data_IF_745113573711
#
_entry.id   IF_745113573711
#
_cell.length_a   1.000
_cell.length_b   1.000
_cell.length_c   1.000
_cell.angle_alpha   90.00
_cell.angle_beta   90.00
_cell.angle_gamma   90.00
#
_symmetry.space_group_name_H-M   'P 1'
#
loop_
_entity.id
_entity.type
_entity.pdbx_description
1 polymer ?
#
# COMPACT_ATOMS: atom_id res chain seq x y z
N UNK A 1 8.15 -44.36 20.98
CA UNK A 1 7.34 -44.38 19.59
C UNK A 1 6.90 -42.41 19.68
N UNK A 2 7.86 -42.31 18.74
CA UNK A 2 7.55 -41.16 18.10
C UNK A 2 7.91 -39.83 18.77
N UNK A 3 8.91 -39.44 18.74
CA UNK A 3 9.29 -38.25 18.70
C UNK A 3 9.00 -37.16 17.79
N UNK A 4 8.67 -35.91 18.02
CA UNK A 4 9.18 -34.93 17.04
C UNK A 4 8.64 -33.42 17.55
N UNK A 5 9.76 -33.40 18.16
CA UNK A 5 9.58 -31.61 18.80
C UNK A 5 10.43 -31.16 17.77
N UNK A 6 9.84 -30.28 16.77
CA UNK A 6 10.23 -28.92 16.60
C UNK A 6 9.28 -27.86 15.20
N UNK A 7 8.76 -27.59 16.12
CA UNK A 7 8.19 -26.24 15.67
C UNK A 7 9.18 -25.06 15.32
N UNK A 8 10.14 -25.15 14.14
CA UNK A 8 11.10 -24.35 14.14
C UNK A 8 10.61 -22.75 13.75
N UNK A 9 11.28 -22.00 14.10
CA UNK A 9 10.92 -20.59 14.47
C UNK A 9 10.77 -20.31 12.39
N UNK A 10 9.22 -19.80 12.20
CA UNK A 10 9.45 -19.14 10.87
C UNK A 10 10.02 -18.47 10.62
N UNK A 11 11.28 -18.32 10.14
CA UNK A 11 12.02 -16.92 9.47
C UNK A 11 11.28 -16.39 8.52
N UNK A 12 10.60 -15.79 8.34
CA UNK A 12 9.68 -14.96 6.96
C UNK A 12 11.02 -14.10 5.98
N UNK A 13 12.11 -13.50 6.65
CA UNK A 13 12.86 -13.00 5.91
C UNK A 13 13.87 -14.28 5.31
N UNK A 14 14.19 -15.37 5.97
CA UNK A 14 14.77 -16.31 4.96
C UNK A 14 13.68 -16.78 3.70
N UNK A 15 12.95 -17.61 4.29
CA UNK A 15 11.74 -18.29 3.50
C UNK A 15 11.90 -17.21 2.43
N UNK A 16 11.63 -16.06 2.49
CA UNK A 16 11.08 -14.99 1.47
C UNK A 16 12.31 -14.59 0.48
N UNK A 17 13.36 -14.50 0.96
CA UNK A 17 15.02 -14.95 0.15
C UNK A 17 14.96 -15.53 -0.53
N UNK A 18 14.87 -16.65 -0.49
CA UNK A 18 15.13 -18.59 -0.76
C UNK A 18 13.80 -18.18 -2.36
N UNK A 19 12.74 -18.23 -1.86
CA UNK A 19 11.94 -17.93 -2.96
C UNK A 19 12.16 -17.11 -4.17
N UNK A 20 12.65 -15.79 -3.51
CA UNK A 20 13.34 -14.78 -4.84
C UNK A 20 14.37 -15.19 -5.11
N UNK A 21 15.03 -15.75 -4.87
CA UNK A 21 16.43 -16.34 -5.52
C UNK A 21 16.01 -17.42 -6.62
N UNK A 22 15.26 -18.13 -5.91
CA UNK A 22 14.63 -19.32 -7.01
C UNK A 22 14.15 -18.89 -8.26
N UNK A 23 13.17 -17.72 -8.23
CA UNK A 23 12.53 -17.23 -9.06
C UNK A 23 13.34 -16.01 -10.34
N UNK A 24 14.43 -15.39 -9.81
CA UNK A 24 15.97 -14.85 -10.47
C UNK A 24 16.86 -16.19 -11.12
N UNK A 25 16.77 -17.20 -10.93
CA UNK A 25 17.30 -18.21 -11.27
C UNK A 25 17.17 -18.85 -12.64
N UNK A 26 15.22 -18.55 -12.79
CA UNK A 26 14.45 -19.08 -13.70
C UNK A 26 14.67 -18.07 -14.79
N UNK A 27 14.72 -16.62 -14.54
CA UNK A 27 14.37 -16.36 -15.95
C UNK A 27 15.61 -15.96 -16.45
N UNK A 28 17.10 -16.15 -16.06
CA UNK A 28 18.07 -16.11 -16.99
C UNK A 28 18.97 -17.27 -17.78
N UNK A 29 17.51 -18.33 -17.66
CA UNK A 29 18.02 -19.07 -18.86
C UNK A 29 17.46 -18.96 -20.33
N UNK A 30 16.57 -17.97 -20.68
CA UNK A 30 16.00 -18.28 -21.54
C UNK A 30 16.29 -16.84 -22.81
N UNK A 31 17.03 -15.57 -22.33
CA UNK A 31 18.26 -15.41 -23.46
C UNK A 31 19.39 -15.81 -23.80
N UNK A 32 19.16 -17.13 -25.01
CA UNK A 32 19.93 -17.23 -26.38
C UNK A 32 20.63 -16.10 -27.12
N UNK A 33 21.53 -15.41 -27.20
CA UNK A 33 22.14 -14.47 -28.14
C UNK A 33 22.15 -15.83 -29.84
N UNK A 34 21.21 -15.07 -30.74
CA UNK A 34 21.34 -15.87 -31.84
C UNK A 34 22.74 -15.75 -32.92
N UNK A 35 22.83 -16.81 -33.30
CA UNK A 35 24.57 -16.45 -34.02
C UNK A 35 25.49 -15.59 -34.11
N UNK A 36 26.75 -16.58 -33.96
CA UNK A 36 27.98 -15.99 -34.33
C UNK A 36 28.36 -16.06 -35.94
N UNK A 37 28.29 -14.54 -36.63
CA UNK A 37 29.37 -14.78 -38.03
C UNK A 37 30.60 -14.09 -37.37
N UNK A 38 31.55 -14.98 -38.32
CA UNK A 38 32.95 -15.14 -38.04
C UNK A 38 33.63 -14.21 -38.91
N UNK A 39 35.11 -13.79 -38.65
CA UNK A 39 36.11 -13.28 -39.39
C UNK A 39 36.62 -12.09 -39.79
N UNK A 40 37.50 -11.47 -38.55
CA UNK A 40 38.98 -10.74 -39.34
C UNK A 40 38.59 -9.22 -39.94
N UNK A 41 39.76 -8.43 -39.14
CA UNK A 41 40.86 -7.89 -39.40
C UNK A 41 41.69 -6.68 -38.61
N UNK A 42 42.50 -7.33 -37.64
CA UNK A 42 43.27 -6.23 -36.77
C UNK A 42 43.96 -5.26 -37.56
N UNK A 43 43.59 -3.79 -37.01
CA UNK A 43 44.09 -3.09 -37.21
C UNK A 43 44.21 -2.31 -36.13
N UNK A 44 45.77 -2.35 -35.76
CA UNK A 44 46.33 -1.61 -34.42
C UNK A 44 46.17 0.13 -34.94
N UNK A 45 45.12 1.09 -34.30
CA UNK A 45 45.15 2.73 -34.09
C UNK A 45 45.23 3.18 -32.67
N UNK A 46 46.18 2.37 -32.21
CA UNK A 46 47.15 2.79 -31.25
C UNK A 46 48.01 4.52 -31.70
N UNK A 47 47.59 5.44 -31.50
CA UNK A 47 49.16 6.94 -31.12
C UNK A 47 49.16 6.53 -29.76
N UNK A 48 50.57 7.06 -30.03
CA UNK A 48 51.48 6.68 -28.60
C UNK A 48 50.85 7.26 -27.91
N UNK A 49 50.92 6.50 -26.78
CA UNK A 49 50.53 6.81 -25.21
C UNK A 49 51.91 7.80 -24.64
N UNK A 50 50.93 8.96 -25.22
CA UNK A 50 51.68 10.39 -23.80
C UNK A 50 51.59 10.24 -23.07
N UNK A 51 52.60 10.54 -21.86
CA UNK A 51 52.73 10.31 -20.45
C UNK A 51 51.92 10.91 -20.10
N UNK A 52 50.59 10.18 -19.33
CA UNK A 52 49.59 11.07 -18.60
C UNK A 52 50.50 12.14 -17.58
N UNK A 53 49.84 13.16 -18.14
CA UNK A 53 50.48 14.89 -17.46
C UNK A 53 49.98 14.67 -15.87
N UNK A 54 50.33 14.84 -14.83
CA UNK A 54 49.81 14.51 -13.43
C UNK A 54 49.23 15.62 -13.24
N UNK A 55 48.61 16.49 -13.75
CA UNK A 55 47.71 17.20 -13.41
C UNK A 55 46.05 17.55 -13.75
N UNK A 56 45.44 16.14 -13.20
CA UNK A 56 44.04 16.34 -13.13
C UNK A 56 44.41 16.37 -11.87
N UNK A 57 44.33 16.92 -11.11
CA UNK A 57 43.50 16.93 -9.86
C UNK A 57 42.21 15.88 -8.96
N UNK A 58 42.99 14.86 -9.26
CA UNK A 58 41.95 13.89 -8.80
C UNK A 58 41.34 14.33 -7.29
N UNK A 59 39.97 15.06 -7.04
CA UNK A 59 39.87 14.97 -6.22
C UNK A 59 39.31 13.85 -5.66
N UNK A 60 39.63 12.93 -5.09
CA UNK A 60 39.81 11.63 -5.12
C UNK A 60 38.92 11.67 -3.21
N UNK A 61 37.13 12.36 -3.59
CA UNK A 61 36.49 12.64 -1.94
C UNK A 61 36.50 10.56 -2.32
N UNK A 62 37.14 10.31 -1.02
CA UNK A 62 37.08 9.08 -0.53
C UNK A 62 35.84 8.11 -0.44
N UNK A 63 35.43 6.99 -0.72
CA UNK A 63 33.92 6.49 -0.95
C UNK A 63 33.09 7.31 0.63
N UNK A 64 34.14 6.98 1.73
CA UNK A 64 33.56 7.15 3.07
C UNK A 64 33.00 9.16 3.08
N UNK A 65 33.63 9.71 2.27
CA UNK A 65 33.33 11.17 2.34
C UNK A 65 31.98 10.96 1.36
N UNK A 66 31.83 10.20 -0.03
CA UNK A 66 30.69 10.37 -0.48
C UNK A 66 29.82 9.89 -0.10
N UNK A 67 29.73 9.09 0.81
CA UNK A 67 28.63 8.21 1.76
C UNK A 67 28.23 9.13 2.81
N UNK A 68 28.99 9.97 3.64
CA UNK A 68 28.93 10.77 4.89
C UNK A 68 28.13 12.12 3.99
N UNK A 69 28.69 12.16 2.73
CA UNK A 69 27.35 13.66 2.14
C UNK A 69 25.98 12.62 1.76
N UNK A 70 26.06 11.90 1.00
CA UNK A 70 24.79 11.22 0.28
C UNK A 70 23.76 10.84 1.93
N UNK A 71 24.71 11.01 3.15
CA UNK A 71 23.84 10.18 4.10
C UNK A 71 23.16 11.49 4.87
N UNK A 72 23.90 12.70 4.97
CA UNK A 72 24.22 13.74 5.62
C UNK A 72 22.50 14.65 5.01
N UNK A 73 22.69 14.66 3.19
CA UNK A 73 21.74 15.18 2.91
C UNK A 73 20.43 14.69 2.50
N UNK A 74 20.51 13.65 2.44
CA UNK A 74 18.99 12.95 2.81
C UNK A 74 18.53 12.91 4.35
N UNK A 75 19.76 12.91 5.37
CA UNK A 75 18.93 13.13 6.58
C UNK A 75 18.26 14.68 6.79
N UNK A 76 18.98 15.94 5.90
CA UNK A 76 18.35 16.87 5.78
C UNK A 76 17.22 16.67 5.37
N UNK A 77 17.55 16.32 4.14
CA UNK A 77 15.71 16.08 3.29
C UNK A 77 14.75 15.47 3.94
N UNK A 78 15.24 14.45 4.55
CA UNK A 78 14.18 13.91 5.34
C UNK A 78 13.66 14.82 6.58
N UNK A 79 13.94 15.25 7.51
CA UNK A 79 14.26 16.30 8.31
C UNK A 79 13.13 17.55 8.01
N UNK A 80 13.40 17.96 6.66
CA UNK A 80 13.09 19.06 6.19
C UNK A 80 11.43 18.71 6.05
N UNK A 81 11.11 17.27 5.16
CA UNK A 81 9.44 16.99 4.53
C UNK A 81 8.87 16.27 6.02
N UNK A 82 9.65 16.18 7.04
CA UNK A 82 8.81 15.50 8.38
C UNK A 82 8.54 16.79 8.89
N UNK A 83 9.41 18.15 8.29
CA UNK A 83 8.90 19.58 9.78
C UNK A 83 8.19 19.57 8.82
N UNK A 84 7.64 19.34 7.47
CA UNK A 84 6.70 19.88 6.81
C UNK A 84 5.24 19.12 7.02
N UNK A 85 5.46 18.08 7.55
CA UNK A 85 4.04 17.06 8.63
C UNK A 85 3.10 17.58 8.93
N UNK A 86 1.72 18.29 8.85
CA UNK A 86 0.53 18.30 9.31
C UNK A 86 -0.05 17.31 9.69
N UNK A 87 0.18 16.66 10.78
CA UNK A 87 -0.83 15.15 11.40
C UNK A 87 -2.24 15.83 11.64
N UNK A 88 -2.53 17.39 12.17
CA UNK A 88 -3.99 17.47 12.37
C UNK A 88 -4.53 17.23 10.85
N UNK A 89 -4.08 17.85 10.39
CA UNK A 89 -4.38 18.11 8.29
C UNK A 89 -4.86 17.13 7.87
N UNK A 90 -4.01 15.88 7.99
CA UNK A 90 -4.16 14.63 8.11
C UNK A 90 -5.34 13.73 8.12
N UNK A 91 -5.57 14.18 9.67
CA UNK A 91 -6.41 13.46 10.80
C UNK A 91 -7.96 14.05 9.92
N UNK A 92 -7.69 15.62 9.48
CA UNK A 92 -9.08 16.19 8.96
C UNK A 92 -9.59 15.91 7.90
N UNK A 93 -8.95 15.32 7.01
CA UNK A 93 -8.61 15.08 5.82
C UNK A 93 -9.71 13.74 5.51
N UNK A 94 -8.87 12.99 6.19
CA UNK A 94 -9.12 11.69 6.07
C UNK A 94 -10.17 11.25 6.84
N UNK A 95 -10.38 11.91 8.34
CA UNK A 95 -12.04 11.96 8.15
C UNK A 95 -12.95 12.84 7.32
N UNK A 96 -12.89 13.90 6.72
CA UNK A 96 -13.73 14.04 5.62
C UNK A 96 -13.26 12.99 4.56
N UNK A 97 -13.28 12.39 4.02
CA UNK A 97 -12.79 11.44 2.98
C UNK A 97 -13.64 9.88 3.85
N UNK A 98 -13.25 9.29 4.82
CA UNK A 98 -14.12 8.70 5.24
C UNK A 98 -15.86 8.71 5.02
N UNK A 99 -16.45 9.85 5.48
CA UNK A 99 -17.30 10.25 5.54
C UNK A 99 -18.22 10.20 4.28
N UNK A 100 -17.82 11.41 3.54
CA UNK A 100 -17.73 10.86 1.68
C UNK A 100 -17.91 9.91 1.37
N UNK A 101 -16.78 8.71 1.60
CA UNK A 101 -17.16 7.15 1.38
C UNK A 101 -18.18 6.45 1.66
N UNK A 102 -18.14 6.45 3.05
CA UNK A 102 -19.55 6.36 3.55
C UNK A 102 -21.10 6.60 2.85
N UNK A 103 -21.06 7.56 2.28
CA UNK A 103 -22.20 8.65 1.81
C UNK A 103 -22.04 7.51 0.53
N UNK A 104 -21.00 7.84 -0.47
CA UNK A 104 -20.77 7.52 -2.05
C UNK A 104 -21.40 5.35 -1.37
N UNK A 105 -21.05 4.86 -0.58
CA UNK A 105 -21.05 3.45 -0.84
C UNK A 105 -21.88 3.20 -0.38
N UNK A 106 -23.24 4.09 0.65
CA UNK A 106 -24.84 3.92 0.63
C UNK A 106 -25.68 4.04 -0.35
N UNK A 107 -25.26 5.44 -1.27
CA UNK A 107 -25.95 5.26 -2.74
C UNK A 107 -25.59 4.12 -3.33
N UNK A 108 -24.60 3.64 -3.61
CA UNK A 108 -24.20 3.04 -4.94
C UNK A 108 -24.65 1.46 -4.54
N UNK A 109 -24.66 0.81 -3.08
CA UNK A 109 -25.91 -0.35 -2.19
C UNK A 109 -27.00 0.32 -2.71
N UNK A 110 -27.52 1.12 -2.81
CA UNK A 110 -29.31 1.29 -3.38
C UNK A 110 -28.99 0.87 -4.45
N UNK A 111 -27.98 1.46 -5.20
CA UNK A 111 -28.69 1.44 -6.78
C UNK A 111 -28.19 -0.21 -7.11
N UNK A 112 -27.34 -0.96 -6.89
CA UNK A 112 -26.40 -1.58 -7.55
C UNK A 112 -26.80 -3.34 -6.91
N UNK A 113 -27.56 -3.24 -5.69
CA UNK A 113 -27.39 -4.76 -4.42
C UNK A 113 -27.10 -5.78 -4.82
N UNK A 114 -25.31 -5.32 -5.76
CA UNK A 114 -24.64 -6.76 -5.37
C UNK A 114 -23.37 -6.20 -5.04
N UNK A 115 -22.90 -7.25 -4.11
CA UNK A 115 -21.26 -7.28 -3.26
C UNK A 115 -20.14 -6.84 -3.93
N UNK A 116 -19.67 -6.20 -3.16
CA UNK A 116 -18.62 -4.82 -3.10
C UNK A 116 -17.02 -4.86 -2.74
N UNK A 117 -16.56 -6.02 -3.12
CA UNK A 117 -15.24 -5.93 -3.04
C UNK A 117 -14.29 -4.77 -3.24
N UNK A 118 -14.66 -3.99 -4.63
CA UNK A 118 -14.03 -2.75 -5.27
C UNK A 118 -14.59 -1.87 -4.49
N UNK A 119 -15.14 -1.38 -4.05
CA UNK A 119 -15.54 -0.42 -3.05
C UNK A 119 -14.90 -0.26 -1.51
N UNK A 120 -14.35 -1.52 -1.43
CA UNK A 120 -13.68 -1.37 -0.14
C UNK A 120 -12.02 -0.99 -0.73
N UNK A 121 -11.94 -1.70 -1.56
CA UNK A 121 -10.66 -1.05 -2.22
C UNK A 121 -10.63 0.57 -2.61
N UNK A 122 -11.29 1.02 -3.27
CA UNK A 122 -11.85 2.26 -3.46
C UNK A 122 -11.99 3.65 -2.23
N UNK A 123 -12.65 2.75 -0.94
CA UNK A 123 -12.57 3.33 -0.17
C UNK A 123 -11.80 3.62 0.73
N UNK A 124 -10.23 2.68 0.62
CA UNK A 124 -9.13 2.74 1.65
C UNK A 124 -7.89 3.43 0.72
N UNK A 125 -8.22 3.54 -0.08
CA UNK A 125 -7.18 4.18 -1.43
C UNK A 125 -7.90 5.11 -1.31
N UNK A 126 -9.03 5.99 -1.59
CA UNK A 126 -9.45 7.26 -1.11
C UNK A 126 -9.40 7.76 0.32
N UNK A 127 -9.23 7.40 1.34
CA UNK A 127 -9.00 7.80 2.34
C UNK A 127 -7.25 7.78 2.49
N UNK A 128 -6.48 6.96 2.04
CA UNK A 128 -5.69 6.96 2.62
C UNK A 128 -5.08 7.65 1.71
N UNK A 129 -5.53 7.80 0.51
CA UNK A 129 -4.98 9.09 -0.93
C UNK A 129 -5.18 10.25 0.10
N UNK A 130 -5.95 10.76 0.39
CA UNK A 130 -6.54 11.89 1.21
C UNK A 130 -5.27 12.32 2.81
N UNK A 131 -5.24 11.15 3.31
CA UNK A 131 -4.05 11.60 4.07
C UNK A 131 -2.73 11.84 3.76
N UNK A 132 -2.49 11.34 2.68
CA UNK A 132 -1.09 11.22 2.45
C UNK A 132 -1.11 12.71 1.70
N UNK A 133 -2.21 13.01 0.90
CA UNK A 133 -2.13 14.40 0.79
C UNK A 133 -2.02 15.77 1.47
N UNK A 134 -3.10 15.35 2.20
CA UNK A 134 -2.68 16.99 2.80
C UNK A 134 -1.64 16.47 4.54
N UNK A 135 -1.82 15.15 4.96
CA UNK A 135 -0.34 15.19 5.83
C UNK A 135 0.88 14.67 5.42
N UNK A 136 1.07 15.30 4.28
CA UNK A 136 2.51 15.11 3.24
C UNK A 136 2.72 13.49 4.38
N UNK A 137 2.31 12.83 4.20
CA UNK A 137 2.46 11.38 5.17
C UNK A 137 4.27 10.41 5.02
N UNK A 138 5.50 10.89 4.92
CA UNK A 138 6.67 10.39 5.47
C UNK A 138 6.47 9.18 6.49
N UNK A 139 6.11 9.40 7.45
CA UNK A 139 6.22 8.50 8.52
C UNK A 139 4.94 7.59 8.56
N UNK A 140 5.71 6.27 9.54
CA UNK A 140 4.57 5.21 9.16
C UNK A 140 3.25 5.28 10.08
N UNK A 141 3.19 6.37 11.29
CA UNK A 141 1.91 6.79 11.46
C UNK A 141 0.89 7.36 10.89
N UNK A 142 0.96 7.94 10.12
CA UNK A 142 0.27 8.02 8.91
C UNK A 142 -0.35 7.00 8.25
N UNK A 143 0.22 6.01 8.04
CA UNK A 143 -0.50 4.59 7.49
C UNK A 143 -1.26 3.97 8.26
N UNK A 144 -1.38 3.85 9.79
CA UNK A 144 -1.57 3.59 11.20
C UNK A 144 -2.90 4.52 11.00
N UNK A 145 -3.20 5.46 10.21
CA UNK A 145 -3.96 6.13 10.87
C UNK A 145 -5.20 5.72 9.53
N UNK A 146 -4.56 5.80 8.40
CA UNK A 146 -4.90 5.38 7.57
C UNK A 146 -5.92 4.40 6.89
N UNK A 147 -5.20 3.45 7.98
CA UNK A 147 -5.12 2.08 8.23
C UNK A 147 -7.24 1.67 8.42
N UNK A 148 -6.89 2.69 9.91
CA UNK A 148 -7.96 3.03 11.36
C UNK A 148 -9.05 3.62 10.73
N UNK A 149 -9.17 4.01 9.50
CA UNK A 149 -10.08 5.46 9.27
C UNK A 149 -10.41 4.75 8.22
N UNK A 150 -9.86 3.61 7.02
CA UNK A 150 -10.28 2.86 6.04
C UNK A 150 -11.14 1.46 6.68
N UNK A 151 -10.86 0.86 7.34
CA UNK A 151 -11.37 0.24 8.47
C UNK A 151 -12.97 0.79 9.22
N UNK A 152 -13.04 1.84 9.76
CA UNK A 152 -13.88 2.05 10.03
C UNK A 152 -15.12 2.64 9.29
N UNK A 153 -14.49 3.07 8.07
CA UNK A 153 -15.42 3.65 7.09
C UNK A 153 -15.99 2.42 6.37
N UNK A 154 -15.23 1.34 6.01
CA UNK A 154 -15.56 -0.15 5.72
C UNK A 154 -16.33 -0.97 6.24
N UNK A 155 -16.29 -0.88 7.83
CA UNK A 155 -17.37 -1.09 8.50
C UNK A 155 -18.53 -0.42 9.02
N UNK A 156 -18.58 1.12 8.74
CA UNK A 156 -20.14 1.55 8.80
C UNK A 156 -20.59 1.17 7.37
N UNK A 157 -19.96 1.04 6.25
CA UNK A 157 -20.60 1.26 5.05
C UNK A 157 -21.50 -0.43 4.68
N UNK A 158 -20.48 -1.27 5.82
CA UNK A 158 -21.23 -2.75 5.60
C UNK A 158 -22.14 -3.05 6.57
N UNK A 159 -22.51 -1.82 7.69
CA UNK A 159 -23.77 -1.90 8.51
C UNK A 159 -24.80 -1.46 7.68
N UNK A 160 -24.35 -0.31 7.09
CA UNK A 160 -25.48 0.14 6.12
C UNK A 160 -26.21 -0.82 5.25
N UNK A 161 -24.83 -1.46 4.28
CA UNK A 161 -25.36 -2.29 3.14
C UNK A 161 -26.35 -3.03 3.85
N UNK A 162 -26.11 -4.12 5.14
CA UNK A 162 -26.87 -4.93 5.54
C UNK A 162 -28.18 -4.71 5.71
N UNK A 163 -28.30 -3.40 6.53
CA UNK A 163 -29.82 -2.81 6.75
C UNK A 163 -30.30 -2.22 5.77
N UNK A 164 -30.18 -1.81 4.41
CA UNK A 164 -30.55 -1.57 3.05
C UNK A 164 -31.00 -2.96 2.39
N UNK A 165 -30.12 -4.09 2.47
CA UNK A 165 -30.36 -5.52 2.07
C UNK A 165 -32.05 -5.72 2.61
N UNK A 166 -32.02 -6.01 4.22
CA UNK A 166 -32.88 -6.15 4.83
C UNK A 166 -34.26 -5.41 4.58
N UNK A 167 -34.03 -4.22 4.69
CA UNK A 167 -34.98 -3.17 4.10
C UNK A 167 -35.93 -3.57 2.87
N UNK A 168 -34.52 -4.13 1.86
CA UNK A 168 -35.51 -4.34 0.24
C UNK A 168 -36.26 -6.11 0.14
N UNK A 169 -35.95 -6.67 1.18
CA UNK A 169 -36.88 -7.37 1.47
C UNK A 169 -37.97 -7.71 2.02
N UNK A 170 -38.65 -6.38 2.91
CA UNK A 170 -39.72 -5.74 2.85
C UNK A 170 -40.45 -4.96 2.36
N UNK A 171 -41.10 -5.08 1.04
CA UNK A 171 -41.70 -3.89 0.38
C UNK A 171 -41.62 -2.38 0.34
N UNK A 172 -42.55 -2.68 1.71
CA UNK A 172 -42.86 -1.44 2.26
C UNK A 172 -42.31 -0.37 3.00
N UNK A 173 -40.97 -0.95 3.19
CA UNK A 173 -39.99 0.06 3.88
C UNK A 173 -38.75 0.61 2.37
N UNK A 174 -38.71 2.18 2.73
CA UNK A 174 -38.02 3.12 2.06
C UNK A 174 -36.47 3.17 2.43
N UNK A 175 -35.52 2.88 1.70
CA UNK A 175 -34.05 2.70 1.98
C UNK A 175 -33.73 3.59 3.10
N UNK A 176 -34.31 5.01 2.62
CA UNK A 176 -33.87 6.41 3.58
C UNK A 176 -34.61 6.39 4.80
N UNK A 177 -35.79 5.70 5.03
CA UNK A 177 -36.56 5.63 6.15
C UNK A 177 -35.79 3.88 7.00
N UNK A 178 -34.89 3.00 6.47
CA UNK A 178 -34.18 2.45 7.12
C UNK A 178 -32.92 2.74 7.87
N UNK A 179 -32.00 4.08 6.82
CA UNK A 179 -30.81 4.44 7.23
C UNK A 179 -31.48 5.60 8.24
N UNK A 180 -32.71 6.22 7.91
CA UNK A 180 -33.04 7.27 9.03
C UNK A 180 -33.38 6.58 10.89
N UNK A 181 -33.92 5.50 10.77
CA UNK A 181 -34.07 4.34 12.15
C UNK A 181 -33.37 3.67 12.28
N UNK A 182 -31.82 3.87 11.67
CA UNK A 182 -30.89 2.68 11.74
C UNK A 182 -30.44 2.68 13.81
N UNK A 183 -31.09 1.73 14.24
CA UNK A 183 -30.68 1.28 15.84
C UNK A 183 -29.74 0.56 15.73
N UNK A 184 -28.56 1.08 16.47
CA UNK A 184 -27.39 0.79 16.29
C UNK A 184 -27.25 -0.80 17.07
N UNK A 185 -28.49 -0.91 17.95
CA UNK A 185 -28.37 -2.64 18.48
C UNK A 185 -28.61 -3.45 17.71
N UNK A 186 -29.80 -3.28 16.85
CA UNK A 186 -30.53 -4.30 15.69
C UNK A 186 -29.25 -4.10 14.77
N UNK A 187 -28.39 -3.16 14.31
CA UNK A 187 -27.89 -2.93 12.92
C UNK A 187 -26.74 -4.19 13.27
N UNK A 188 -26.04 -4.17 14.90
CA UNK A 188 -25.06 -4.83 15.09
C UNK A 188 -25.38 -6.11 15.38
N UNK A 189 -26.55 -6.63 15.77
CA UNK A 189 -27.17 -7.85 15.79
C UNK A 189 -27.21 -8.42 14.28
N UNK A 190 -27.75 -7.49 13.38
CA UNK A 190 -27.79 -8.02 12.10
C UNK A 190 -26.72 -7.90 11.19
N UNK A 191 -25.46 -7.46 11.86
CA UNK A 191 -23.96 -7.64 11.05
C UNK A 191 -23.18 -8.63 11.59
N UNK A 192 -23.53 -9.24 12.50
CA UNK A 192 -23.16 -10.28 13.44
C UNK A 192 -23.88 -11.46 12.46
N UNK A 193 -24.88 -12.18 12.59
CA UNK A 193 -25.57 -12.57 11.57
C UNK A 193 -25.24 -12.59 10.45
N UNK A 194 -25.44 -11.78 9.60
CA UNK A 194 -25.03 -11.40 8.35
C UNK A 194 -23.50 -11.71 7.77
N UNK A 195 -22.44 -11.91 8.80
CA UNK A 195 -21.31 -11.61 8.66
C UNK A 195 -21.08 -12.70 7.88
N UNK A 196 -20.01 -12.43 6.82
CA UNK A 196 -19.34 -13.53 5.71
C UNK A 196 -18.19 -13.62 5.94
N UNK A 197 -17.34 -14.81 5.71
CA UNK A 197 -16.13 -14.78 5.55
C UNK A 197 -15.32 -13.63 5.00
N UNK A 198 -16.12 -13.34 3.58
CA UNK A 198 -15.14 -12.50 2.49
C UNK A 198 -15.58 -11.33 3.00
N UNK A 199 -15.55 -10.50 4.37
CA UNK A 199 -15.67 -9.64 5.55
C UNK A 199 -14.72 -8.98 5.90
N UNK A 200 -14.21 -10.24 5.86
CA UNK A 200 -12.93 -10.09 6.89
C UNK A 200 -11.73 -9.80 5.39
N UNK A 201 -11.79 -10.69 4.71
CA UNK A 201 -10.75 -10.01 3.27
C UNK A 201 -10.72 -8.55 3.15
N UNK A 202 -11.94 -8.31 3.24
CA UNK A 202 -12.38 -6.68 2.77
C UNK A 202 -11.69 -5.77 3.49
N UNK A 203 -12.21 -5.88 4.77
CA UNK A 203 -11.30 -5.27 6.13
C UNK A 203 -10.14 -5.21 5.88
N UNK A 204 -8.95 -6.50 5.78
CA UNK A 204 -7.89 -6.58 5.23
C UNK A 204 -7.44 -6.12 3.98
N UNK A 205 -8.49 -5.83 3.16
CA UNK A 205 -8.26 -5.26 1.97
C UNK A 205 -7.78 -3.68 2.17
N UNK A 206 -8.84 -3.22 3.09
CA UNK A 206 -9.29 -1.42 3.73
C UNK A 206 -8.50 -1.57 3.96
N UNK A 207 -7.76 -2.33 5.29
CA UNK A 207 -6.41 -2.09 5.98
C UNK A 207 -5.31 -1.77 5.44
N UNK A 208 -5.20 -2.75 4.37
CA UNK A 208 -3.67 -3.13 3.41
C UNK A 208 -3.74 -1.26 2.26
N UNK A 209 -4.50 -1.08 1.69
CA UNK A 209 -5.18 -0.09 0.88
C UNK A 209 -4.65 0.99 1.96
N UNK A 210 -5.59 1.38 2.68
CA UNK A 210 -5.56 2.59 3.54
C UNK A 210 -4.06 2.82 4.16
N UNK A 211 -3.08 1.88 4.42
CA UNK A 211 -2.03 1.70 5.18
C UNK A 211 -0.95 2.10 3.74
N UNK A 212 -1.13 1.37 2.94
CA UNK A 212 0.31 1.45 1.93
C UNK A 212 -0.10 2.84 1.43
N UNK A 213 -1.85 3.18 1.04
CA UNK A 213 -1.59 4.93 0.06
C UNK A 213 -1.80 6.08 0.94
N UNK A 214 -1.77 5.73 2.08
CA UNK A 214 -1.35 7.00 3.55
C UNK A 214 0.54 7.16 3.65
N UNK A 215 1.14 6.34 3.09
CA UNK A 215 2.42 6.52 3.57
C UNK A 215 3.09 7.02 1.75
N UNK A 216 3.67 8.31 1.55
CA UNK A 216 4.71 8.92 0.36
C UNK A 216 5.71 7.45 0.29
N UNK A 217 5.78 6.55 -0.65
CA UNK A 217 7.08 6.28 -0.87
C UNK A 217 7.81 6.94 -2.30
N UNK A 218 9.16 7.82 -1.66
CA UNK A 218 9.88 8.12 -2.89
C UNK A 218 10.69 7.03 -3.66
#
# INVERSE_FOLDING_TARGET
>A
MRDNDNIGDFDYEKDFNEAFNNVTESEIIDNQPLSLDPVIERRSIFPMEDPVDSTQQNNIISNETVMQMITENNIEDFERLKAEQNFPMAVLGGVLASIICVFIWAIITVATKYQISYMAMGVGVAVGFTIQKFGKGLTPVYGILGAGLALIACFCGNIISYTCFIADQYESYSYLEAISNLNWDISMSIAIETFQPMDVLFYGLAIYTGYMFSIKRN
#
